data_IF_140432999116
#
_entry.id   IF_140432999116
#
_cell.length_a   1.000
_cell.length_b   1.000
_cell.length_c   1.000
_cell.angle_alpha   90.00
_cell.angle_beta   90.00
_cell.angle_gamma   90.00
#
_symmetry.space_group_name_H-M   'P 1'
#
loop_
_entity.id
_entity.type
_entity.pdbx_description
1 polymer ?
#
# COMPACT_ATOMS: atom_id res chain seq x y z
N UNK A 1 -13.89 42.19 -0.04
CA UNK A 1 -14.69 40.88 -0.64
C UNK A 1 -13.36 39.60 -0.47
N UNK A 2 -13.05 38.78 0.13
CA UNK A 2 -12.52 37.75 0.61
C UNK A 2 -12.58 36.73 -0.78
N UNK A 3 -11.37 36.38 -0.93
CA UNK A 3 -11.45 35.48 -2.23
C UNK A 3 -11.74 33.76 -1.52
N UNK A 4 -12.86 33.47 -1.30
CA UNK A 4 -12.66 31.98 -0.90
C UNK A 4 -11.52 31.54 -1.99
N UNK A 5 -10.13 30.79 -1.91
CA UNK A 5 -9.24 30.47 -2.22
C UNK A 5 -9.96 29.06 -1.84
N UNK A 6 -10.55 27.72 -2.40
CA UNK A 6 -11.01 26.80 -1.97
C UNK A 6 -9.58 25.63 -2.03
N UNK A 7 -8.87 26.16 -1.98
CA UNK A 7 -7.77 25.24 -0.66
C UNK A 7 -8.39 24.15 -0.17
N UNK A 8 -8.40 22.95 -0.43
CA UNK A 8 -8.91 22.17 0.43
C UNK A 8 -8.11 21.87 1.56
N UNK A 9 -8.32 21.70 2.80
CA UNK A 9 -7.58 22.40 3.76
C UNK A 9 -6.46 21.30 4.34
N UNK A 10 -5.14 21.25 4.60
CA UNK A 10 -4.37 20.95 4.92
C UNK A 10 -4.65 20.09 5.65
N UNK A 11 -4.12 18.39 6.17
CA UNK A 11 -4.50 17.67 6.98
C UNK A 11 -5.78 16.62 6.94
N UNK A 12 -6.49 16.50 6.22
CA UNK A 12 -7.72 15.98 5.79
C UNK A 12 -6.70 14.29 5.36
N UNK A 13 -6.62 13.65 6.07
CA UNK A 13 -6.31 12.12 5.40
C UNK A 13 -7.43 11.95 4.06
N UNK A 14 -6.96 12.25 3.20
CA UNK A 14 -8.13 11.98 2.12
C UNK A 14 -8.32 10.16 2.02
N UNK A 15 -7.31 9.01 2.33
CA UNK A 15 -7.18 8.16 2.01
C UNK A 15 -6.96 7.34 3.09
N UNK A 16 -7.17 7.82 4.23
CA UNK A 16 -7.13 6.68 5.67
C UNK A 16 -7.29 5.34 6.03
N UNK A 17 -6.90 4.51 5.90
CA UNK A 17 -6.96 2.98 5.77
C UNK A 17 -6.62 2.67 4.20
N UNK A 18 -6.26 3.34 3.51
CA UNK A 18 -5.96 2.78 2.19
C UNK A 18 -4.29 2.39 2.32
N UNK A 19 -4.02 1.40 1.21
CA UNK A 19 -2.37 1.24 0.96
C UNK A 19 -1.73 2.84 0.82
N UNK A 20 -2.32 3.88 -0.15
CA UNK A 20 -1.11 4.96 0.46
C UNK A 20 -1.46 5.48 1.62
N UNK A 21 -2.27 4.97 2.84
CA UNK A 21 -1.95 5.58 4.36
C UNK A 21 -0.83 4.61 5.03
N UNK A 22 -0.70 3.42 4.09
CA UNK A 22 0.17 2.23 4.98
C UNK A 22 1.90 2.59 3.83
N UNK A 23 1.77 3.13 2.59
CA UNK A 23 2.69 3.80 2.38
C UNK A 23 3.48 4.97 3.09
N UNK A 24 2.49 6.06 3.12
CA UNK A 24 2.85 7.65 4.13
C UNK A 24 3.94 7.19 5.38
N UNK A 25 3.10 6.10 6.17
CA UNK A 25 3.29 5.54 7.79
C UNK A 25 5.00 4.80 7.18
N UNK A 26 4.92 4.00 6.31
CA UNK A 26 5.90 3.64 5.93
C UNK A 26 7.25 4.31 5.74
N UNK A 27 7.13 5.58 4.83
CA UNK A 27 7.40 6.73 4.47
C UNK A 27 7.98 7.56 5.86
N UNK A 28 7.24 7.41 6.97
CA UNK A 28 7.60 8.52 7.65
C UNK A 28 8.95 7.39 9.07
N UNK A 29 7.80 6.30 8.39
CA UNK A 29 9.39 4.92 9.93
C UNK A 29 10.66 4.82 9.32
N UNK A 30 10.83 5.04 7.96
CA UNK A 30 12.07 4.45 7.22
C UNK A 30 12.69 5.69 7.08
N UNK A 31 11.94 7.34 7.19
CA UNK A 31 12.81 8.53 7.42
C UNK A 31 14.04 8.97 7.92
N UNK A 32 14.11 8.39 9.02
CA UNK A 32 15.25 8.59 10.08
C UNK A 32 16.15 7.75 9.63
N UNK A 33 15.95 6.34 9.08
CA UNK A 33 17.14 5.28 8.87
C UNK A 33 17.95 6.03 7.17
N UNK A 34 17.46 6.61 6.59
CA UNK A 34 17.64 6.85 5.09
C UNK A 34 18.76 8.35 5.63
N UNK A 35 17.91 9.50 6.04
CA UNK A 35 17.93 10.46 6.13
C UNK A 35 18.62 11.33 8.02
N UNK A 36 18.53 10.39 8.59
CA UNK A 36 18.97 11.06 9.66
C UNK A 36 18.26 11.32 10.76
N UNK A 37 18.31 11.07 12.18
CA UNK A 37 17.21 10.96 13.19
C UNK A 37 16.83 12.59 13.43
N UNK A 38 17.74 13.30 13.07
CA UNK A 38 17.79 14.90 13.46
C UNK A 38 17.37 15.73 11.50
N UNK A 39 16.97 14.99 11.00
CA UNK A 39 16.17 15.71 9.34
C UNK A 39 15.24 15.75 10.09
N UNK A 40 14.21 16.73 9.39
CA UNK A 40 12.98 17.11 9.43
C UNK A 40 12.40 16.39 8.18
N UNK A 41 11.09 15.93 9.08
CA UNK A 41 10.14 15.19 8.03
C UNK A 41 9.54 15.60 7.03
N UNK A 42 9.41 16.44 5.33
CA UNK A 42 8.89 17.02 4.84
C UNK A 42 7.31 17.10 4.77
N UNK A 43 6.95 18.38 4.92
CA UNK A 43 5.19 18.84 5.36
C UNK A 43 4.95 17.95 3.96
N UNK A 44 3.14 17.28 4.59
CA UNK A 44 2.58 16.71 3.90
C UNK A 44 2.51 18.01 2.89
N UNK A 45 2.22 17.25 1.47
CA UNK A 45 1.65 18.25 0.27
C UNK A 45 0.98 17.48 -0.57
N UNK A 46 0.24 18.21 -1.36
CA UNK A 46 -1.08 17.32 -2.55
C UNK A 46 -0.19 16.27 -3.18
N UNK A 47 1.51 17.05 -3.50
CA UNK A 47 2.10 15.85 -4.40
C UNK A 47 2.90 15.46 -4.06
N UNK A 48 3.17 15.06 -2.39
CA UNK A 48 3.47 13.90 -1.97
C UNK A 48 2.43 12.79 -1.48
N UNK A 49 1.25 13.48 -1.65
CA UNK A 49 -0.01 12.59 -1.11
C UNK A 49 -0.28 12.03 -2.47
N UNK A 50 -0.17 12.45 -3.70
CA UNK A 50 -0.61 11.92 -5.24
C UNK A 50 0.70 11.12 -5.26
N UNK A 51 2.12 11.05 -5.06
CA UNK A 51 3.02 10.02 -4.91
C UNK A 51 1.91 8.81 -4.62
N UNK A 52 1.88 8.62 -3.24
CA UNK A 52 1.72 7.76 -2.08
C UNK A 52 0.69 6.89 -3.12
N UNK A 53 -0.29 7.50 -3.65
CA UNK A 53 -1.72 6.87 -4.17
C UNK A 53 -1.62 5.97 -5.60
N UNK A 54 -0.33 7.31 -6.35
CA UNK A 54 0.15 6.52 -7.74
C UNK A 54 0.79 5.03 -7.37
N UNK A 55 1.77 5.47 -6.42
CA UNK A 55 2.60 4.33 -5.88
C UNK A 55 1.60 3.00 -5.82
N UNK A 56 0.58 2.93 -5.12
CA UNK A 56 -0.58 2.14 -4.41
C UNK A 56 -1.15 1.60 -5.63
N UNK A 57 -1.61 2.58 -6.79
CA UNK A 57 -2.46 1.84 -7.76
C UNK A 57 -1.31 1.22 -8.76
N UNK A 58 -0.12 1.53 -8.83
CA UNK A 58 0.80 0.72 -9.29
C UNK A 58 1.03 -0.80 -9.41
N UNK A 59 1.18 -0.91 -7.83
CA UNK A 59 1.44 -1.98 -7.16
C UNK A 59 -0.18 -3.18 -7.31
N UNK A 60 -1.54 -1.79 -7.15
CA UNK A 60 -2.28 -3.24 -7.34
C UNK A 60 -2.55 -3.28 -9.02
N UNK A 61 -1.94 -2.67 -10.16
CA UNK A 61 -2.06 -2.88 -11.19
C UNK A 61 -1.31 -3.75 -11.99
N UNK A 62 0.02 -3.70 -11.07
CA UNK A 62 1.04 -4.73 -11.27
C UNK A 62 0.48 -6.29 -10.69
N UNK A 63 0.38 -6.43 -9.60
CA UNK A 63 -0.72 -7.48 -9.22
C UNK A 63 -1.57 -7.99 -9.71
N UNK A 64 -2.36 -7.02 -10.37
CA UNK A 64 -3.66 -7.79 -11.06
C UNK A 64 -3.21 -8.24 -12.49
N UNK A 65 -1.97 -7.71 -12.95
CA UNK A 65 -1.65 -8.13 -14.44
C UNK A 65 -0.34 -9.44 -14.21
N UNK A 66 0.03 -9.49 -13.04
CA UNK A 66 0.63 -10.61 -12.61
C UNK A 66 0.03 -11.69 -11.54
N UNK A 67 -1.36 -11.96 -11.80
CA UNK A 67 -1.92 -12.58 -11.06
C UNK A 67 -1.97 -14.14 -10.88
N UNK A 68 -1.47 -14.64 -12.03
CA UNK A 68 -0.69 -15.82 -11.59
C UNK A 68 0.51 -16.01 -10.41
N UNK A 69 1.48 -15.03 -10.33
CA UNK A 69 2.32 -15.29 -9.27
C UNK A 69 1.97 -15.02 -7.77
N UNK A 70 0.02 -14.49 -7.63
CA UNK A 70 -0.42 -14.38 -6.63
C UNK A 70 -1.48 -15.73 -6.05
N UNK A 71 -1.47 -16.84 -7.29
CA UNK A 71 -2.49 -17.60 -7.07
C UNK A 71 -1.75 -18.57 -6.05
N UNK A 72 -2.22 -18.71 -4.82
CA UNK A 72 -2.22 -20.05 -4.19
C UNK A 72 -2.99 -21.02 -4.41
N UNK A 73 -2.43 -22.06 -5.08
CA UNK A 73 -2.35 -23.78 -5.42
C UNK A 73 -2.38 -24.78 -4.62
N UNK A 74 -3.70 -24.97 -3.84
CA UNK A 74 -3.16 -25.79 -2.52
C UNK A 74 -3.53 -27.60 -3.85
N UNK A 75 -2.55 -28.34 -2.84
CA UNK A 75 -2.17 -29.58 -3.77
C UNK A 75 -2.51 -30.16 -2.30
N UNK A 76 -3.92 -31.81 -2.52
CA UNK A 76 -3.87 -32.04 -1.55
C UNK A 76 -3.75 -33.82 -1.97
N UNK A 77 -3.06 -34.41 -1.44
CA UNK A 77 -2.74 -35.95 -1.68
C UNK A 77 -3.42 -36.90 -0.98
N UNK A 78 -4.00 -37.67 -0.94
CA UNK A 78 -5.01 -38.74 -0.53
C UNK A 78 -4.89 -39.62 -0.91
N UNK A 79 -3.91 -40.74 -0.34
CA UNK A 79 -3.75 -42.11 -0.63
C UNK A 79 -2.69 -42.20 -2.32
N UNK A 80 -3.45 -42.81 -3.11
CA UNK A 80 -3.20 -42.85 -5.01
C UNK A 80 -3.46 -41.22 -5.48
N UNK A 81 -4.59 -40.70 -5.21
CA UNK A 81 -5.13 -39.47 -6.09
C UNK A 81 -4.69 -38.12 -5.45
N UNK A 82 -4.41 -37.78 -6.23
CA UNK A 82 -3.95 -35.75 -6.07
C UNK A 82 -5.01 -35.30 -6.52
N UNK A 83 -5.31 -33.94 -5.71
CA UNK A 83 -6.52 -33.74 -5.67
C UNK A 83 -5.82 -31.59 -5.57
N UNK A 84 -6.33 -31.02 -6.82
CA UNK A 84 -5.56 -29.75 -7.04
C UNK A 84 -6.95 -28.88 -6.96
N UNK A 85 -6.53 -27.72 -5.96
CA UNK A 85 -8.06 -26.41 -5.46
C UNK A 85 -7.22 -24.99 -5.62
N UNK A 86 -8.16 -24.25 -5.71
CA UNK A 86 -8.03 -22.89 -5.60
C UNK A 86 -8.50 -22.59 -3.68
N UNK A 87 -7.52 -21.68 -3.26
CA UNK A 87 -7.76 -21.35 -1.57
C UNK A 87 -8.02 -19.97 -1.92
N UNK A 88 -8.76 -19.39 -1.19
CA UNK A 88 -8.79 -17.92 -0.19
C UNK A 88 -7.58 -17.61 0.52
N UNK A 89 -6.69 -16.84 0.41
CA UNK A 89 -5.92 -17.29 1.91
C UNK A 89 -6.78 -15.86 2.97
N UNK A 90 -6.70 -15.76 4.49
CA UNK A 90 -7.60 -15.75 5.45
C UNK A 90 -6.26 -14.58 5.58
N UNK A 91 -5.22 -15.10 5.69
CA UNK A 91 -3.86 -14.20 7.05
C UNK A 91 -2.82 -14.74 6.45
N UNK A 92 -2.02 -13.59 5.87
CA UNK A 92 -0.38 -13.40 5.50
C UNK A 92 0.53 -13.04 7.26
N UNK A 93 1.16 -13.59 7.54
CA UNK A 93 2.35 -13.37 8.61
C UNK A 93 3.70 -12.60 8.13
N UNK A 94 4.27 -12.14 7.96
CA UNK A 94 5.49 -11.41 8.04
C UNK A 94 6.02 -11.40 8.75
N UNK A 95 7.25 -12.46 9.28
CA UNK A 95 8.15 -12.70 10.28
C UNK A 95 9.26 -11.74 9.45
#
# INVERSE_FOLDING_TARGET
MALDSGTKSPGTSFYSGSMADAMEKAFVEEWPTVMGDDADLPASSEQLNLMFRAIAQGVIRHLKQNSESLKVTVTVQIGPTTYTGTGSVTDIEIS
#
